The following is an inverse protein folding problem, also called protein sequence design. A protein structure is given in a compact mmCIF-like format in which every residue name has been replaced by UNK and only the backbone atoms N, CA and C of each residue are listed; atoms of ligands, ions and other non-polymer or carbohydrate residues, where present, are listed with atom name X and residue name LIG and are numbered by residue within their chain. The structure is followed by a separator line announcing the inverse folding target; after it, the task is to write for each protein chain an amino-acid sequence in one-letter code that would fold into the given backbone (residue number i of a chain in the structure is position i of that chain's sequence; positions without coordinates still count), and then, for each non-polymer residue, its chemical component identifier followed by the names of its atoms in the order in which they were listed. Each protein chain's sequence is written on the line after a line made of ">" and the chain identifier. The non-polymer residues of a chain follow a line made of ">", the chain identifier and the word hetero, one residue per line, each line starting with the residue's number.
data_IF_992073826421
#
_entry.id   IF_992073826421
#
_cell.length_a   1.000
_cell.length_b   1.000
_cell.length_c   1.000
_cell.angle_alpha   90.00
_cell.angle_beta   90.00
_cell.angle_gamma   90.00
#
_symmetry.space_group_name_H-M   'P 1'
#
loop_
_entity.id
_entity.type
_entity.pdbx_description
1 polymer ?
#
# COMPACT_ATOMS: atom_id res chain seq x y z
N UNK A 1 14.08 5.84 -18.72
CA UNK A 1 15.05 5.87 -18.70
C UNK A 1 15.73 6.01 -17.04
N UNK A 2 15.65 4.80 -16.30
CA UNK A 2 15.95 5.66 -14.68
C UNK A 2 17.44 5.88 -14.82
N UNK A 3 17.74 7.06 -14.04
CA UNK A 3 18.04 7.93 -14.14
C UNK A 3 19.56 6.63 -12.54
N UNK A 4 20.41 6.46 -13.31
CA UNK A 4 21.71 5.65 -12.55
C UNK A 4 21.38 5.42 -11.31
N UNK A 5 21.15 6.42 -10.09
CA UNK A 5 21.30 6.92 -9.42
C UNK A 5 19.97 6.48 -8.51
N UNK A 6 18.80 6.53 -9.21
CA UNK A 6 17.68 5.81 -8.83
C UNK A 6 17.94 4.52 -8.86
N UNK A 7 18.73 3.83 -9.51
CA UNK A 7 18.46 2.36 -9.68
C UNK A 7 19.31 1.72 -8.64
N UNK A 8 20.35 2.43 -8.31
CA UNK A 8 21.43 2.46 -7.34
C UNK A 8 20.76 2.18 -5.77
N UNK A 9 19.98 3.22 -5.76
CA UNK A 9 19.25 3.53 -4.12
C UNK A 9 18.48 2.36 -4.31
N UNK A 10 17.67 1.82 -5.54
CA UNK A 10 16.85 0.81 -5.04
C UNK A 10 17.21 -0.65 -4.64
N UNK A 11 18.59 -0.89 -5.48
CA UNK A 11 18.86 -1.79 -5.05
C UNK A 11 19.78 -2.45 -3.90
N UNK A 12 20.20 -1.19 -3.31
CA UNK A 12 20.56 -0.64 -1.68
C UNK A 12 19.66 -1.21 -1.22
N UNK A 13 18.32 -0.34 -0.74
CA UNK A 13 17.47 -1.02 -0.38
C UNK A 13 17.13 -2.10 -0.35
N UNK A 14 17.18 -2.60 -1.28
CA UNK A 14 16.79 -4.21 -1.77
C UNK A 14 17.68 -5.17 -0.66
N UNK A 15 19.31 -4.50 -0.95
CA UNK A 15 19.75 -5.64 -0.43
C UNK A 15 20.00 -5.40 1.36
N UNK A 16 19.36 -4.10 1.80
CA UNK A 16 19.52 -3.86 3.49
C UNK A 16 18.00 -4.67 3.83
N UNK A 17 16.92 -4.57 3.19
CA UNK A 17 15.60 -4.86 3.44
C UNK A 17 15.65 -6.21 3.56
N UNK A 18 16.19 -7.20 2.49
CA UNK A 18 16.17 -8.83 2.27
C UNK A 18 17.70 -9.12 3.18
N UNK A 19 18.50 -8.76 3.41
CA UNK A 19 19.56 -9.45 3.75
C UNK A 19 20.49 -10.05 2.44
N UNK A 20 20.54 -9.23 1.22
CA UNK A 20 21.34 -10.22 0.23
C UNK A 20 22.87 -9.38 0.36
N UNK A 21 23.57 -10.41 0.16
CA UNK A 21 24.82 -10.60 0.04
C UNK A 21 25.51 -9.08 -1.27
N UNK A 22 26.29 -9.11 -1.54
CA UNK A 22 26.71 -7.82 -2.32
C UNK A 22 28.47 -8.40 -2.81
N UNK A 23 29.37 -9.06 -1.75
CA UNK A 23 30.38 -9.51 -1.66
C UNK A 23 30.76 -10.74 -3.21
N UNK A 24 31.73 -10.71 -3.31
CA UNK A 24 31.94 -11.51 -5.03
C UNK A 24 32.24 -12.73 -3.84
N UNK A 25 33.24 -12.68 -3.07
CA UNK A 25 33.69 -14.03 -2.23
C UNK A 25 33.15 -14.62 -1.01
N UNK A 26 32.64 -15.99 -1.16
CA UNK A 26 32.19 -16.27 0.71
C UNK A 26 33.15 -16.67 0.84
N UNK A 27 33.06 -15.55 2.38
CA UNK A 27 34.57 -16.48 3.78
C UNK A 27 34.16 -16.99 4.49
N UNK A 28 34.41 -17.86 4.96
CA UNK A 28 33.53 -18.47 6.52
C UNK A 28 33.57 -18.23 6.86
N UNK A 29 34.35 -17.01 7.39
CA UNK A 29 34.09 -16.19 8.60
C UNK A 29 33.18 -15.13 8.56
N UNK A 30 32.68 -14.85 7.70
CA UNK A 30 31.65 -13.66 7.09
C UNK A 30 32.49 -12.79 6.81
N UNK A 31 31.94 -11.87 6.09
CA UNK A 31 32.20 -9.92 6.01
C UNK A 31 31.75 -9.16 6.60
N UNK A 32 32.27 -8.04 6.62
CA UNK A 32 32.53 -6.83 6.71
C UNK A 32 30.92 -6.66 6.97
N UNK A 33 29.80 -6.96 5.83
CA UNK A 33 28.24 -6.67 5.58
C UNK A 33 27.68 -6.98 6.15
N UNK A 34 28.13 -8.44 6.86
CA UNK A 34 27.24 -9.46 7.71
C UNK A 34 27.68 -9.25 8.99
N UNK A 35 28.46 -8.67 9.32
CA UNK A 35 29.08 -8.04 11.08
C UNK A 35 28.54 -7.12 11.39
N UNK A 36 27.70 -5.97 10.17
CA UNK A 36 27.30 -4.61 10.81
C UNK A 36 25.37 -4.92 10.28
N UNK A 37 25.31 -6.49 9.78
CA UNK A 37 23.63 -6.46 9.68
C UNK A 37 22.73 -5.70 8.50
N UNK A 38 24.13 -6.13 7.57
CA UNK A 38 23.43 -5.64 6.31
C UNK A 38 23.15 -6.58 4.98
N UNK A 39 23.61 -7.83 5.49
CA UNK A 39 23.56 -9.05 5.13
C UNK A 39 23.44 -10.14 5.74
N UNK A 40 22.33 -11.41 5.40
CA UNK A 40 21.96 -12.42 6.59
C UNK A 40 22.93 -12.96 6.44
N UNK A 41 24.18 -13.01 5.41
CA UNK A 41 25.01 -14.06 6.05
C UNK A 41 25.36 -15.39 5.52
N UNK A 42 24.98 -15.78 4.07
CA UNK A 42 24.60 -17.15 3.49
C UNK A 42 26.15 -17.77 3.41
N UNK A 43 27.11 -16.78 3.69
CA UNK A 43 28.62 -17.49 3.77
C UNK A 43 28.68 -18.36 5.00
N UNK A 44 28.00 -18.24 6.15
CA UNK A 44 28.18 -18.95 7.53
C UNK A 44 26.97 -20.02 7.54
N UNK A 45 25.75 -19.06 6.89
CA UNK A 45 24.78 -20.09 7.24
C UNK A 45 23.52 -19.93 6.12
N UNK A 46 22.80 -20.70 5.21
CA UNK A 46 22.59 -20.19 3.81
C UNK A 46 20.79 -20.41 4.21
N UNK A 47 20.68 -20.88 5.70
CA UNK A 47 19.25 -21.45 5.80
C UNK A 47 18.40 -19.62 5.57
N UNK A 48 17.30 -20.64 4.97
CA UNK A 48 16.46 -18.76 4.37
C UNK A 48 17.07 -17.97 3.88
N UNK A 49 17.79 -18.36 2.96
CA UNK A 49 18.81 -17.05 1.97
C UNK A 49 17.87 -16.85 0.76
N UNK A 50 17.74 -18.17 0.59
CA UNK A 50 16.83 -18.50 -1.19
C UNK A 50 15.45 -17.83 -1.16
N UNK A 51 14.99 -17.99 0.14
CA UNK A 51 13.11 -17.17 0.27
C UNK A 51 13.73 -15.59 0.27
N UNK A 52 14.78 -15.50 1.14
CA UNK A 52 14.92 -13.77 1.17
C UNK A 52 15.10 -13.10 -0.89
N UNK A 53 16.23 -14.11 -1.38
CA UNK A 53 16.19 -13.97 -2.62
C UNK A 53 15.60 -13.78 -3.76
N UNK A 54 14.11 -14.81 -3.56
CA UNK A 54 12.74 -14.80 -4.22
C UNK A 54 11.83 -13.88 -3.27
N UNK A 55 11.48 -13.59 -2.48
CA UNK A 55 11.16 -12.48 -2.20
C UNK A 55 11.26 -10.79 -2.78
N UNK A 56 12.70 -10.95 -2.84
CA UNK A 56 13.40 -9.48 -3.66
C UNK A 56 12.81 -9.64 -5.20
N UNK A 57 13.19 -10.90 -5.58
CA UNK A 57 12.67 -10.85 -6.89
C UNK A 57 10.99 -10.59 -7.35
N UNK A 58 10.57 -11.40 -6.29
CA UNK A 58 8.74 -11.15 -6.91
C UNK A 58 8.86 -9.50 -6.56
N UNK A 59 9.42 -9.20 -5.41
CA UNK A 59 8.92 -7.48 -5.31
C UNK A 59 9.07 -6.52 -6.79
N UNK A 60 10.36 -6.70 -6.94
CA UNK A 60 11.01 -6.39 -8.56
C UNK A 60 9.96 -6.80 -9.71
N UNK A 61 9.56 -7.73 -9.58
CA UNK A 61 8.79 -8.47 -10.80
C UNK A 61 7.46 -7.60 -10.94
N UNK A 62 7.00 -7.37 -10.01
CA UNK A 62 5.90 -6.50 -9.12
C UNK A 62 4.76 -7.08 -8.60
N UNK A 63 5.04 -8.27 -8.30
CA UNK A 63 4.55 -9.28 -7.83
C UNK A 63 4.14 -9.30 -6.06
N UNK A 64 4.16 -7.96 -5.26
CA UNK A 64 4.22 -7.98 -4.14
C UNK A 64 2.82 -8.46 -3.36
N UNK A 65 1.91 -7.90 -3.70
CA UNK A 65 0.48 -8.37 -2.72
C UNK A 65 0.27 -9.48 -2.76
N UNK A 66 0.65 -10.53 -4.27
CA UNK A 66 0.68 -12.36 -3.83
C UNK A 66 1.36 -12.66 -2.77
N UNK A 67 2.59 -12.14 -2.78
CA UNK A 67 3.87 -12.56 -2.25
C UNK A 67 3.70 -12.07 -0.50
N UNK A 68 2.81 -11.11 -0.30
CA UNK A 68 2.46 -10.92 0.51
C UNK A 68 1.33 -11.67 1.48
N UNK A 69 0.30 -11.86 0.92
CA UNK A 69 -0.69 -12.47 1.02
C UNK A 69 -0.26 -14.02 1.16
N UNK A 70 0.28 -14.46 0.80
CA UNK A 70 1.63 -16.19 1.02
C UNK A 70 2.25 -16.18 2.25
N UNK A 71 3.12 -14.87 2.47
CA UNK A 71 3.65 -14.53 4.09
C UNK A 71 3.08 -14.76 4.99
N UNK A 72 2.08 -13.74 4.79
CA UNK A 72 1.16 -14.05 6.37
C UNK A 72 0.21 -14.98 6.62
N UNK A 73 -0.09 -15.80 5.34
CA UNK A 73 -0.64 -17.50 5.77
C UNK A 73 0.21 -17.90 5.89
N UNK A 74 1.83 -18.40 5.62
CA UNK A 74 2.62 -19.18 6.25
C UNK A 74 3.03 -18.49 7.85
N UNK A 75 3.03 -17.69 7.97
CA UNK A 75 3.37 -16.78 9.64
C UNK A 75 2.22 -16.93 9.96
N UNK A 76 0.93 -16.81 9.79
CA UNK A 76 -0.14 -17.78 11.02
C UNK A 76 0.13 -19.37 11.12
N UNK A 77 -0.03 -20.06 9.81
CA UNK A 77 0.51 -21.63 9.97
C UNK A 77 1.43 -21.71 10.60
N UNK A 78 2.46 -21.02 10.92
CA UNK A 78 3.67 -21.38 11.55
C UNK A 78 3.31 -20.59 13.39
N UNK A 79 2.52 -19.73 13.38
CA UNK A 79 2.29 -19.24 15.06
C UNK A 79 1.40 -20.28 15.28
N UNK A 80 0.54 -21.10 14.55
CA UNK A 80 -0.51 -21.92 15.24
C UNK A 80 0.38 -23.53 16.13
N UNK A 81 1.19 -23.73 14.44
CA UNK A 81 2.28 -24.60 15.08
C UNK A 81 3.06 -24.67 16.24
N UNK A 82 3.02 -23.44 16.76
CA UNK A 82 4.24 -22.62 18.12
C UNK A 82 5.35 -22.40 17.54
N UNK A 83 5.75 -22.82 16.16
CA UNK A 83 6.89 -22.68 15.53
C UNK A 83 7.63 -20.69 15.37
N UNK A 84 7.22 -19.92 16.71
CA UNK A 84 7.61 -18.41 16.69
C UNK A 84 8.91 -18.19 16.05
N UNK A 85 9.68 -18.62 15.85
CA UNK A 85 11.04 -18.45 15.43
C UNK A 85 10.94 -18.49 13.80
N UNK A 86 10.24 -19.40 13.34
CA UNK A 86 9.62 -19.41 11.90
C UNK A 86 8.51 -18.62 11.48
N UNK A 87 7.69 -17.70 12.72
CA UNK A 87 7.27 -17.04 12.27
C UNK A 87 7.51 -15.73 12.44
N UNK A 88 8.66 -15.12 13.24
CA UNK A 88 9.49 -13.99 13.01
C UNK A 88 9.90 -13.70 12.25
N UNK A 89 10.37 -14.68 10.79
CA UNK A 89 11.31 -14.82 9.94
C UNK A 89 10.42 -14.19 8.37
N UNK A 90 9.33 -14.82 8.73
CA UNK A 90 7.92 -14.50 7.82
C UNK A 90 7.63 -13.23 7.88
N UNK A 91 7.02 -12.90 9.46
CA UNK A 91 6.93 -11.12 9.88
C UNK A 91 7.84 -10.22 9.66
N UNK A 92 9.21 -10.69 9.19
CA UNK A 92 10.35 -9.92 9.03
C UNK A 92 10.56 -9.83 7.35
N UNK A 93 9.91 -10.67 6.55
CA UNK A 93 9.78 -11.04 5.44
C UNK A 93 8.55 -9.72 4.81
N UNK A 94 7.55 -9.99 5.37
CA UNK A 94 6.78 -8.78 4.77
C UNK A 94 6.94 -7.73 5.56
N UNK A 95 7.59 -7.26 6.59
CA UNK A 95 8.51 -6.01 6.96
C UNK A 95 8.94 -5.59 5.61
N UNK A 96 9.87 -6.15 4.94
CA UNK A 96 10.59 -5.63 4.01
C UNK A 96 10.12 -5.29 2.80
N UNK A 97 9.28 -6.36 2.24
CA UNK A 97 8.34 -5.96 1.36
C UNK A 97 7.12 -4.67 1.35
N UNK A 98 6.97 -4.17 2.70
CA UNK A 98 6.21 -3.18 2.87
C UNK A 98 7.36 -2.33 2.34
N UNK A 99 8.33 -2.13 3.18
CA UNK A 99 9.22 -1.07 3.04
C UNK A 99 9.69 -0.97 1.80
N UNK A 100 10.02 -2.08 1.15
CA UNK A 100 10.64 -1.58 -0.06
C UNK A 100 9.17 -1.21 -1.42
N UNK A 101 8.25 -1.70 -0.98
CA UNK A 101 7.27 -1.32 -1.89
C UNK A 101 6.63 0.42 -1.47
N UNK A 102 6.72 0.45 0.02
CA UNK A 102 6.18 2.09 0.36
C UNK A 102 6.97 3.06 -0.90
N UNK A 103 8.45 3.08 -1.35
CA UNK A 103 9.53 3.99 -1.87
C UNK A 103 9.14 3.43 -3.60
N UNK A 104 8.69 2.32 -3.97
CA UNK A 104 8.83 2.43 -4.93
C UNK A 104 6.89 2.06 -5.52
N UNK A 105 5.74 2.28 -4.86
CA UNK A 105 5.09 2.78 -5.82
C UNK A 105 5.09 3.90 -6.67
N UNK A 106 4.84 3.77 -8.19
CA UNK A 106 4.61 4.33 -9.25
C UNK A 106 5.96 5.53 -9.52
N UNK A 107 6.73 4.99 -9.96
CA UNK A 107 7.87 5.54 -11.05
C UNK A 107 6.94 5.26 -12.27
N UNK A 108 6.37 6.28 -12.71
CA UNK A 108 5.67 6.55 -13.67
C UNK A 108 6.09 8.12 -14.11
N UNK A 109 6.43 8.31 -14.49
CA UNK A 109 7.33 9.99 -15.62
C UNK A 109 6.01 10.59 -15.79
N UNK A 110 4.73 10.73 -15.57
CA UNK A 110 3.47 11.03 -16.67
C UNK A 110 2.57 12.22 -15.68
N UNK A 111 2.78 11.70 -14.23
CA UNK A 111 1.53 12.48 -13.42
C UNK A 111 1.84 13.08 -12.55
N UNK A 112 1.98 14.42 -12.58
CA UNK A 112 2.34 15.71 -11.56
C UNK A 112 1.10 15.71 -11.42
N UNK A 113 0.73 15.56 -9.99
CA UNK A 113 -0.59 16.37 -8.91
C UNK A 113 -1.70 15.70 -9.62
N UNK A 114 -1.87 13.93 -8.95
CA UNK A 114 -2.55 13.30 -9.72
C UNK A 114 -2.93 12.98 -7.68
N UNK A 115 -4.56 12.71 -8.11
CA UNK A 115 -5.14 11.68 -6.42
C UNK A 115 -5.65 11.06 -7.47
N UNK A 116 -5.76 9.62 -6.07
CA UNK A 116 -6.62 8.53 -6.23
C UNK A 116 -7.29 7.54 -5.48
N UNK A 117 -8.83 8.06 -5.75
CA UNK A 117 -9.70 7.52 -4.55
C UNK A 117 -9.91 5.99 -4.59
N UNK A 118 -9.66 5.48 -3.74
CA UNK A 118 -10.42 4.17 -3.13
C UNK A 118 -11.60 4.19 -2.03
N UNK A 119 -12.49 3.26 -2.53
CA UNK A 119 -13.58 3.07 -1.72
C UNK A 119 -14.08 1.44 -1.47
N UNK A 120 -14.12 1.55 -0.46
CA UNK A 120 -14.65 0.02 0.21
C UNK A 120 -16.07 -0.03 1.23
N UNK A 121 -16.84 -0.62 1.10
CA UNK A 121 -17.75 -0.70 2.19
C UNK A 121 -18.16 -2.15 2.96
N UNK A 122 -18.73 -2.38 3.68
CA UNK A 122 -19.54 -3.38 4.51
C UNK A 122 -20.41 -3.09 5.38
N UNK A 123 -21.63 -3.77 4.80
CA UNK A 123 -23.24 -3.34 5.30
C UNK A 123 -23.35 -1.51 5.14
N UNK A 124 -23.26 -0.85 6.46
CA UNK A 124 -23.41 0.32 6.50
C UNK A 124 -22.40 1.49 6.90
N UNK A 125 -21.22 0.23 6.92
CA UNK A 125 -19.45 1.63 7.19
C UNK A 125 -19.20 1.13 5.60
N UNK A 126 -18.14 2.35 5.46
CA UNK A 126 -17.30 2.48 4.11
C UNK A 126 -16.14 3.44 4.74
N UNK A 127 -14.93 2.91 3.79
CA UNK A 127 -13.80 3.96 4.01
C UNK A 127 -13.45 4.12 2.32
N UNK A 128 -13.34 5.67 2.65
CA UNK A 128 -12.95 6.27 1.52
C UNK A 128 -11.35 6.77 1.75
N UNK A 129 -10.31 6.38 0.60
CA UNK A 129 -8.91 6.50 0.73
C UNK A 129 -8.17 7.26 -0.25
N UNK A 130 -7.93 8.23 -0.61
CA UNK A 130 -7.61 9.45 -1.23
C UNK A 130 -5.99 9.54 -1.41
N UNK A 131 -4.81 9.13 -2.31
CA UNK A 131 -3.74 9.10 -2.42
C UNK A 131 -3.30 9.71 -3.02
N UNK A 132 -2.61 10.90 -2.69
CA UNK A 132 -1.73 11.82 -3.08
C UNK A 132 -0.59 11.76 -3.84
N UNK A 133 0.23 11.36 -5.21
CA UNK A 133 1.02 11.41 -6.00
C UNK A 133 1.16 12.41 -7.01
N UNK A 134 2.89 12.52 -6.88
CA UNK A 134 3.41 13.82 -7.63
C UNK A 134 4.67 13.00 -8.18
N UNK A 135 4.90 13.07 -9.53
CA UNK A 135 5.71 12.92 -10.03
C UNK A 135 5.85 11.06 -10.11
N UNK A 136 4.58 10.44 -9.86
CA UNK A 136 4.94 9.34 -9.84
C UNK A 136 5.01 8.49 -8.71
N UNK A 137 5.34 9.51 -7.69
CA UNK A 137 5.41 9.05 -5.98
C UNK A 137 3.79 9.78 -5.16
N UNK A 138 3.54 8.47 -4.39
CA UNK A 138 2.78 8.95 -3.54
C UNK A 138 3.26 9.58 -2.42
N UNK A 139 3.07 10.74 -2.40
CA UNK A 139 3.53 11.72 -1.15
C UNK A 139 2.76 11.70 0.18
N UNK A 140 1.17 11.23 -0.01
CA UNK A 140 0.28 10.99 1.31
C UNK A 140 -0.60 10.89 0.93
N UNK A 141 -1.56 9.78 2.17
CA UNK A 141 -3.15 9.77 2.29
C UNK A 141 -3.45 10.32 3.12
N UNK A 142 -5.16 10.37 2.85
CA UNK A 142 -5.77 10.59 3.75
C UNK A 142 -7.18 9.84 3.70
N UNK A 143 -7.57 9.85 4.83
CA UNK A 143 -8.80 8.38 5.19
C UNK A 143 -10.03 8.77 5.69
N UNK A 144 -11.25 8.85 5.16
CA UNK A 144 -12.51 8.95 5.30
C UNK A 144 -13.26 7.76 5.91
N UNK A 145 -14.08 7.53 6.94
CA UNK A 145 -14.71 6.51 7.57
C UNK A 145 -16.37 7.41 7.07
N UNK A 146 -17.13 6.94 6.63
CA UNK A 146 -18.19 7.41 5.60
C UNK A 146 -19.56 6.19 6.43
N UNK A 147 -20.43 6.58 6.70
CA UNK A 147 -21.90 5.59 6.58
C UNK A 147 -22.19 6.09 5.47
N UNK A 148 -22.11 4.36 4.89
CA UNK A 148 -22.49 4.19 3.28
C UNK A 148 -24.28 3.68 3.12
N UNK A 149 -24.83 4.21 2.71
CA UNK A 149 -26.42 3.87 2.29
C UNK A 149 -26.31 3.84 0.68
N UNK A 150 -26.27 3.18 -0.10
CA UNK A 150 -27.36 3.53 -1.64
C UNK A 150 -25.85 2.81 -2.20
N UNK A 151 -25.56 3.54 -3.60
CA UNK A 151 -24.64 3.36 -4.82
C UNK A 151 -23.09 3.64 -4.64
N UNK A 152 -22.46 3.00 -5.12
CA UNK A 152 -20.59 3.54 -5.04
C UNK A 152 -20.12 4.71 -5.74
N UNK A 153 -21.17 4.89 -7.07
CA UNK A 153 -21.36 6.04 -7.83
C UNK A 153 -21.97 7.67 -7.28
N UNK A 154 -22.83 7.07 -6.38
CA UNK A 154 -23.41 8.12 -5.75
C UNK A 154 -22.65 8.66 -4.85
N UNK A 155 -22.22 8.00 -4.16
CA UNK A 155 -21.26 8.14 -2.91
C UNK A 155 -19.91 8.66 -3.03
N UNK A 156 -19.33 8.39 -4.26
CA UNK A 156 -17.95 8.78 -4.86
C UNK A 156 -18.23 10.21 -5.48
N UNK A 157 -19.36 10.42 -6.24
CA UNK A 157 -19.41 12.03 -6.73
C UNK A 157 -20.38 13.03 -4.96
N UNK A 158 -20.74 12.70 -4.57
CA UNK A 158 -20.68 13.06 -3.14
C UNK A 158 -19.32 13.30 -2.22
N UNK A 159 -18.98 12.32 -2.30
CA UNK A 159 -17.31 12.65 -1.25
C UNK A 159 -17.03 13.36 -2.41
N UNK A 160 -16.96 13.53 -3.89
CA UNK A 160 -15.89 14.09 -4.34
C UNK A 160 -15.81 15.69 -4.57
N UNK A 161 -16.90 15.89 -4.26
CA UNK A 161 -18.04 17.59 -3.88
C UNK A 161 -17.24 18.11 -2.51
N UNK A 162 -18.04 16.94 -1.86
CA UNK A 162 -17.48 17.39 -0.20
C UNK A 162 -16.05 17.75 0.20
N UNK A 163 -14.97 16.84 -0.76
CA UNK A 163 -13.09 16.57 -0.59
C UNK A 163 -12.75 18.02 -1.25
N UNK A 164 -13.25 18.34 -2.32
CA UNK A 164 -12.92 19.76 -2.82
C UNK A 164 -13.54 21.09 -2.95
N UNK A 165 -14.58 20.57 -1.92
CA UNK A 165 -15.28 22.29 -1.69
C UNK A 165 -14.10 23.04 -1.33
N UNK A 166 -13.49 23.43 -0.38
CA UNK A 166 -12.60 23.49 0.20
C UNK A 166 -11.00 23.80 -0.13
N UNK A 167 -10.74 22.60 -1.40
CA UNK A 167 -9.19 22.58 -2.11
C UNK A 167 -9.40 22.25 -3.05
N UNK A 168 -8.21 23.16 -4.02
CA UNK A 168 -7.67 22.81 -5.14
C UNK A 168 -7.82 21.37 -6.06
N UNK A 169 -8.58 20.71 -6.94
CA UNK A 169 -8.85 19.45 -7.44
C UNK A 169 -7.57 19.51 -8.43
N UNK A 170 -7.04 18.14 -8.62
CA UNK A 170 -5.83 17.71 -8.99
C UNK A 170 -5.97 18.06 -10.42
N UNK A 171 -4.83 17.75 -11.39
CA UNK A 171 -4.77 17.88 -12.72
C UNK A 171 -5.15 16.58 -13.29
N UNK A 172 -5.01 15.40 -12.30
CA UNK A 172 -5.54 13.93 -12.81
C UNK A 172 -6.31 13.40 -11.32
N UNK A 173 -7.57 13.18 -11.46
CA UNK A 173 -8.11 12.21 -10.58
C UNK A 173 -8.92 10.78 -10.98
N UNK A 174 -7.89 9.70 -10.06
CA UNK A 174 -8.67 8.53 -10.46
C UNK A 174 -9.80 8.26 -9.76
N UNK A 175 -10.84 7.81 -10.18
CA UNK A 175 -11.55 7.25 -9.63
C UNK A 175 -11.93 5.78 -9.63
N UNK A 176 -12.71 5.23 -8.87
CA UNK A 176 -13.55 3.88 -8.55
C UNK A 176 -14.68 3.41 -9.73
N UNK A 177 -15.53 4.38 -9.65
CA UNK A 177 -16.81 4.54 -10.63
C UNK A 177 -16.50 5.85 -11.84
N UNK A 178 -17.37 5.71 -12.77
CA UNK A 178 -16.84 6.52 -13.77
C UNK A 178 -18.13 8.39 -12.70
N UNK A 179 -17.48 9.20 -13.42
CA UNK A 179 -18.43 10.42 -12.49
C UNK A 179 -19.32 11.01 -13.11
N UNK A 180 -20.29 11.47 -12.76
CA UNK A 180 -21.94 12.87 -13.17
C UNK A 180 -21.13 13.68 -13.85
N UNK A 181 -21.72 14.40 -14.85
CA UNK A 181 -20.98 15.43 -15.84
C UNK A 181 -21.15 16.30 -15.09
N UNK A 182 -22.35 16.62 -14.02
CA UNK A 182 -22.39 17.75 -12.66
C UNK A 182 -20.91 17.92 -11.99
N UNK A 183 -20.31 16.67 -11.64
CA UNK A 183 -19.21 16.95 -10.83
C UNK A 183 -18.19 16.67 -11.80
N UNK A 184 -17.80 16.32 -13.04
CA UNK A 184 -16.99 16.68 -13.80
C UNK A 184 -16.86 18.25 -13.71
N UNK A 185 -17.82 19.29 -14.33
CA UNK A 185 -17.97 20.53 -14.98
C UNK A 185 -17.23 21.60 -13.21
N UNK A 186 -18.52 21.04 -12.11
CA UNK A 186 -18.09 21.70 -11.09
C UNK A 186 -16.37 21.45 -10.84
N UNK A 187 -15.70 20.08 -10.93
CA UNK A 187 -14.14 19.62 -10.66
C UNK A 187 -13.19 21.23 -11.72
N UNK A 188 -13.62 20.87 -13.11
CA UNK A 188 -13.47 21.93 -14.07
C UNK A 188 -13.47 23.57 -13.85
N UNK A 189 -14.62 23.77 -12.78
CA UNK A 189 -14.46 25.37 -12.60
C UNK A 189 -14.30 25.65 -11.66
N UNK A 190 -14.17 24.73 -10.32
CA UNK A 190 -13.04 24.81 -9.17
C UNK A 190 -11.49 25.13 -9.30
N UNK A 191 -11.30 23.94 -10.28
CA UNK A 191 -9.90 24.16 -10.80
C UNK A 191 -9.16 25.11 -11.43
N UNK A 192 -10.48 26.29 -12.41
CA UNK A 192 -9.91 26.92 -12.94
C UNK A 192 -9.65 25.85 -14.67
N UNK A 193 -9.35 24.89 -14.65
CA UNK A 193 -8.76 24.22 -16.21
C UNK A 193 -9.59 22.94 -15.77
N UNK A 194 -9.36 22.05 -16.93
CA UNK A 194 -10.10 20.75 -17.01
C UNK A 194 -9.34 19.73 -16.51
N UNK A 195 -9.88 18.89 -15.50
CA UNK A 195 -9.73 18.00 -14.32
C UNK A 195 -10.01 16.84 -15.64
N UNK A 196 -8.55 15.96 -15.65
CA UNK A 196 -8.87 14.60 -16.46
C UNK A 196 -8.99 13.64 -15.36
N UNK A 197 -10.65 13.10 -15.79
CA UNK A 197 -10.78 12.09 -14.44
C UNK A 197 -10.71 10.94 -15.47
N UNK A 198 -10.39 9.86 -14.96
CA UNK A 198 -10.18 8.47 -15.06
C UNK A 198 -10.75 7.35 -13.94
N UNK A 199 -10.96 6.57 -15.19
CA UNK A 199 -11.25 5.11 -13.97
C UNK A 199 -10.40 3.80 -14.82
N UNK A 200 -8.98 3.72 -14.68
CA UNK A 200 -8.47 2.93 -15.21
C UNK A 200 -8.50 1.88 -15.04
N UNK A 201 -8.24 1.05 -16.07
CA UNK A 201 -8.47 -0.51 -15.72
C UNK A 201 -7.28 -1.42 -16.29
N UNK A 202 -6.16 -0.70 -17.29
CA UNK A 202 -4.79 -1.42 -17.23
C UNK A 202 -3.96 -0.06 -17.10
N UNK A 203 -2.68 -0.52 -16.84
CA UNK A 203 -1.35 0.03 -16.70
C UNK A 203 -1.15 0.59 -15.09
N UNK A 204 0.13 1.66 -15.35
CA UNK A 204 0.34 2.39 -14.23
C UNK A 204 -0.41 3.12 -13.12
N UNK A 205 -1.71 3.67 -14.09
CA UNK A 205 -2.68 4.40 -13.27
C UNK A 205 -3.99 3.66 -12.50
N UNK A 206 -3.97 2.21 -13.21
CA UNK A 206 -4.99 1.15 -12.75
C UNK A 206 -3.99 0.68 -11.30
N UNK A 207 -2.70 0.82 -11.52
CA UNK A 207 -1.77 0.09 -10.08
C UNK A 207 -1.99 1.35 -8.77
N UNK A 208 -1.85 2.74 -9.39
CA UNK A 208 -2.09 3.42 -8.52
C UNK A 208 -4.05 3.71 -8.28
N UNK A 209 -4.71 3.23 -8.96
CA UNK A 209 -6.19 2.93 -8.49
C UNK A 209 -6.11 1.98 -7.47
N UNK A 210 -6.09 0.96 -7.58
CA UNK A 210 -5.72 -0.39 -7.32
C UNK A 210 -5.37 -0.14 -5.81
N UNK A 211 -4.38 0.53 -5.50
CA UNK A 211 -3.44 0.73 -4.22
C UNK A 211 -4.40 1.33 -3.53
N UNK A 212 -4.96 1.93 -4.21
CA UNK A 212 -6.07 3.29 -3.49
C UNK A 212 -7.37 1.95 -2.36
N UNK A 213 -7.65 1.27 -3.21
CA UNK A 213 -9.00 0.53 -3.44
C UNK A 213 -8.53 -0.40 -1.87
N UNK A 214 -7.33 -0.76 -2.24
CA UNK A 214 -6.78 -2.03 -1.40
C UNK A 214 -6.57 -1.33 0.06
N UNK A 215 -6.00 -0.09 0.05
CA UNK A 215 -5.71 0.39 1.16
C UNK A 215 -7.13 1.44 1.80
N UNK A 216 -8.59 1.15 1.02
CA UNK A 216 -9.47 1.49 1.35
C UNK A 216 -9.82 0.25 2.20
N UNK A 217 -9.89 -1.09 1.89
CA UNK A 217 -10.57 -2.11 2.55
C UNK A 217 -9.45 -2.05 3.65
N UNK A 218 -8.33 -2.43 3.79
CA UNK A 218 -7.57 -2.33 4.99
C UNK A 218 -7.61 -1.28 5.98
N UNK A 219 -8.03 0.12 5.79
CA UNK A 219 -8.98 0.62 6.75
C UNK A 219 -10.44 0.50 7.34
N UNK A 220 -11.00 0.12 6.19
CA UNK A 220 -12.57 -0.11 6.55
C UNK A 220 -12.29 -1.45 7.25
N UNK A 221 -11.19 -2.27 7.47
CA UNK A 221 -11.64 -3.60 8.31
C UNK A 221 -11.08 -3.15 9.78
N UNK A 222 -10.37 -1.99 9.90
CA UNK A 222 -9.66 -1.19 10.66
C UNK A 222 -10.71 -0.68 11.76
N UNK A 223 -11.86 0.17 11.16
CA UNK A 223 -13.19 0.98 11.48
C UNK A 223 -13.74 -0.11 11.65
N UNK A 224 -14.04 -0.68 11.19
CA UNK A 224 -15.36 -2.28 11.69
C UNK A 224 -14.44 -2.40 12.98
N UNK A 225 -13.23 -3.32 13.40
CA UNK A 225 -12.87 -3.48 14.13
C UNK A 225 -12.97 -2.65 15.64
N UNK A 226 -12.99 -0.83 15.51
CA UNK A 226 -13.09 0.06 16.34
C UNK A 226 -15.04 0.12 16.83
N UNK A 227 -15.12 0.10 15.61
CA UNK A 227 -16.91 0.21 15.81
C UNK A 227 -17.41 -1.08 16.60
N UNK A 228 -16.43 -2.47 16.59
CA UNK A 228 -17.49 -3.24 17.49
C UNK A 228 -16.74 -3.64 18.99
N UNK A 229 -15.68 -2.87 19.31
CA UNK A 229 -14.85 -2.75 20.16
C UNK A 229 -15.51 -1.91 21.06
N UNK A 230 -16.27 -0.66 20.82
CA UNK A 230 -16.84 0.25 21.21
C UNK A 230 -18.32 -0.20 21.84
N UNK A 231 -18.62 -1.05 21.19
CA UNK A 231 -20.51 -0.96 21.39
C UNK A 231 -20.44 -2.24 22.09
N UNK A 232 -19.24 -3.06 22.59
CA UNK A 232 -18.74 -3.83 23.32
C UNK A 232 -18.55 -3.16 24.94
N UNK A 233 -18.01 -2.09 24.83
CA UNK A 233 -17.19 -1.22 26.16
C UNK A 233 -18.55 -0.78 26.65
N UNK A 234 -19.38 -0.30 25.84
CA UNK A 234 -20.52 0.26 25.87
C UNK A 234 -21.69 -0.36 26.49
N UNK A 235 -21.84 -1.97 26.21
CA UNK A 235 -22.89 -2.72 27.01
C UNK A 235 -22.12 -3.28 28.05
N UNK A 236 -21.07 -3.29 28.16
CA UNK A 236 -20.02 -3.54 29.31
C UNK A 236 -20.38 -2.53 30.58
N UNK A 237 -20.76 -1.42 30.28
CA UNK A 237 -20.80 0.16 31.53
C UNK A 237 -22.60 0.16 31.91
N UNK A 238 -23.41 -0.43 30.60
CA UNK A 238 -25.07 -0.39 31.06
C UNK A 238 -25.37 -1.81 31.41
N UNK A 239 -24.27 -2.28 31.40
CA UNK A 239 -24.83 -3.72 32.46
C UNK A 239 -24.29 -3.91 33.66
N UNK A 240 -23.55 -2.86 34.11
CA UNK A 240 -23.09 -2.55 35.77
C UNK A 240 -23.82 -1.48 36.27
N UNK A 241 -24.68 -1.17 35.65
CA UNK A 241 -25.58 -0.63 36.39
C UNK A 241 -26.94 -1.30 36.96
#
# INVERSE_FOLDING_TARGET
>A
MFKLVELQQVMQLLRQQFGIRDCKELLPQGCLSMHIGLCSGPCIDASGYSDSVTAARRVLDGDANSLLLELATEMDAKSVEMDFEGAAVKRDLIRAVHATTKQHVVSSKVYRDCDAIGISSEGDLAAVVVLHADEGVVKGQEVWPLIFRGDIGESVNLFISEHYQNRKPPRLLLTPTPILDITQKWLDERRGTKVDVRTPSRGDLATLANLARQNSEIQLTRIAAKASGSLEQRAADDGAK
#
